data_IF_893559826402
#
_entry.id   IF_893559826402
#
_cell.length_a   1.000
_cell.length_b   1.000
_cell.length_c   1.000
_cell.angle_alpha   90.00
_cell.angle_beta   90.00
_cell.angle_gamma   90.00
#
_symmetry.space_group_name_H-M   'P 1'
#
loop_
_entity.id
_entity.type
_entity.pdbx_description
1 polymer ?
#
# COMPACT_ATOMS: atom_id res chain seq x y z
N UNK A 1 40.67 -37.33 34.43
CA UNK A 1 40.13 -35.60 34.20
C UNK A 1 40.29 -35.98 32.51
N UNK A 2 39.16 -35.58 32.50
CA UNK A 2 38.05 -35.18 31.19
C UNK A 2 38.34 -33.87 30.06
N UNK A 3 38.65 -34.39 29.47
CA UNK A 3 38.96 -33.00 27.89
C UNK A 3 38.22 -33.61 27.17
N UNK A 4 37.20 -32.91 26.60
CA UNK A 4 36.23 -33.10 25.31
C UNK A 4 36.88 -32.72 24.20
N UNK A 5 37.58 -32.67 22.97
CA UNK A 5 37.70 -32.24 21.53
C UNK A 5 36.65 -31.93 20.96
N UNK A 6 35.88 -30.45 21.07
CA UNK A 6 34.89 -30.26 20.30
C UNK A 6 35.00 -29.66 18.77
N UNK A 7 34.74 -30.22 17.97
CA UNK A 7 34.16 -30.25 16.17
C UNK A 7 32.60 -29.96 15.86
N UNK A 8 32.09 -28.33 16.22
CA UNK A 8 31.27 -27.81 15.67
C UNK A 8 31.47 -26.83 14.32
N UNK A 9 31.12 -27.28 13.20
CA UNK A 9 30.90 -26.24 11.86
C UNK A 9 29.93 -25.55 12.20
N UNK A 10 30.63 -24.16 12.75
CA UNK A 10 29.50 -22.82 12.52
C UNK A 10 29.64 -22.43 10.84
N UNK A 11 28.57 -23.10 10.10
CA UNK A 11 28.10 -22.18 8.95
C UNK A 11 28.17 -20.82 9.28
N UNK A 12 28.34 -19.70 9.41
CA UNK A 12 28.69 -18.37 9.34
C UNK A 12 27.59 -18.26 7.61
N UNK A 13 26.86 -17.99 8.25
CA UNK A 13 26.15 -17.12 6.77
C UNK A 13 26.31 -15.75 7.20
N UNK A 14 27.50 -15.27 6.20
CA UNK A 14 27.69 -13.73 6.52
C UNK A 14 26.05 -13.01 5.59
N UNK A 15 25.40 -12.44 6.44
CA UNK A 15 24.75 -11.61 5.37
C UNK A 15 25.17 -10.48 5.09
N UNK A 16 25.33 -10.34 3.90
CA UNK A 16 26.08 -9.32 3.58
C UNK A 16 24.38 -7.76 3.59
N UNK A 17 25.04 -7.11 4.48
CA UNK A 17 24.51 -5.99 4.67
C UNK A 17 25.32 -4.73 3.77
N UNK A 18 25.32 -5.14 2.21
CA UNK A 18 25.53 -3.57 2.10
C UNK A 18 24.54 -2.73 1.76
N UNK A 19 24.99 -1.59 2.33
CA UNK A 19 23.94 -0.36 2.74
C UNK A 19 24.41 0.32 1.44
N UNK A 20 23.68 -0.09 -0.02
CA UNK A 20 23.59 0.95 -1.10
C UNK A 20 23.17 2.04 -0.27
N UNK A 21 23.32 3.69 0.22
CA UNK A 21 22.85 4.50 0.19
C UNK A 21 22.27 5.02 -1.41
N UNK A 22 21.60 4.22 -1.70
CA UNK A 22 21.00 5.04 -2.67
C UNK A 22 20.03 6.05 -2.35
N UNK A 23 20.78 7.64 -2.73
CA UNK A 23 19.90 8.66 -2.26
C UNK A 23 18.74 8.40 -3.46
N UNK A 24 17.56 8.24 -2.74
CA UNK A 24 15.85 8.17 -2.91
C UNK A 24 15.87 10.11 -4.09
N UNK A 25 15.56 9.42 -5.42
CA UNK A 25 15.18 11.25 -5.59
C UNK A 25 14.68 11.99 -4.71
N UNK A 26 14.57 13.09 -4.50
CA UNK A 26 14.28 14.07 -3.88
C UNK A 26 12.84 13.87 -4.40
N UNK A 27 11.61 13.43 -3.62
CA UNK A 27 10.57 13.68 -3.79
C UNK A 27 9.93 14.94 -3.95
N UNK A 28 9.73 15.35 -5.14
CA UNK A 28 8.66 16.73 -5.41
C UNK A 28 7.74 16.60 -4.93
N UNK A 29 7.11 17.27 -4.02
CA UNK A 29 5.98 17.07 -3.57
C UNK A 29 4.59 17.47 -4.96
N UNK A 30 3.53 17.23 -4.69
CA UNK A 30 2.55 17.89 -5.40
C UNK A 30 2.49 19.05 -5.18
N UNK A 31 2.12 20.32 -6.07
CA UNK A 31 1.61 21.07 -6.03
C UNK A 31 0.84 21.75 -5.91
N UNK A 32 0.09 21.29 -4.21
CA UNK A 32 -1.20 20.90 -4.14
C UNK A 32 -2.25 22.37 -4.59
N UNK A 33 -1.77 23.75 -4.54
CA UNK A 33 -2.34 25.06 -4.10
C UNK A 33 -2.12 25.68 -5.99
N UNK A 34 -1.44 24.92 -6.66
CA UNK A 34 -2.33 24.74 -8.09
C UNK A 34 -2.89 23.69 -8.92
N UNK A 35 -2.59 22.43 -8.03
CA UNK A 35 -3.76 21.77 -8.33
C UNK A 35 -5.57 22.24 -8.42
N UNK A 36 -6.30 22.75 -8.78
CA UNK A 36 -7.43 23.47 -8.20
C UNK A 36 -8.32 22.77 -9.02
N UNK A 37 -8.29 21.22 -9.89
CA UNK A 37 -9.47 20.95 -10.76
C UNK A 37 -8.76 19.06 -10.46
N UNK A 38 -9.76 18.39 -9.09
CA UNK A 38 -9.97 16.96 -9.59
C UNK A 38 -10.39 16.50 -10.86
N UNK A 39 -10.06 15.37 -11.73
CA UNK A 39 -10.60 15.19 -12.98
C UNK A 39 -12.39 14.85 -12.62
N UNK A 40 -12.83 15.24 -14.08
CA UNK A 40 -14.58 14.71 -13.73
C UNK A 40 -14.64 13.22 -13.31
N UNK A 41 -15.16 13.42 -11.93
CA UNK A 41 -15.78 11.48 -11.26
C UNK A 41 -16.52 10.87 -12.30
N UNK A 42 -16.84 9.63 -12.31
CA UNK A 42 -17.71 9.02 -12.57
C UNK A 42 -18.30 7.91 -12.29
N UNK A 43 -19.44 7.96 -11.99
CA UNK A 43 -19.98 6.79 -11.41
C UNK A 43 -19.83 5.61 -11.91
N UNK A 44 -19.58 4.57 -11.41
CA UNK A 44 -19.55 3.23 -11.89
C UNK A 44 -21.33 2.57 -12.62
N UNK A 45 -21.24 2.17 -13.68
CA UNK A 45 -22.63 1.84 -14.08
C UNK A 45 -22.49 0.44 -14.60
N UNK A 46 -23.89 -0.21 -14.35
CA UNK A 46 -23.56 -1.45 -14.81
C UNK A 46 -23.27 -1.78 -16.43
N UNK A 47 -23.40 -1.09 -17.08
CA UNK A 47 -22.71 -1.23 -18.32
C UNK A 47 -21.13 -1.06 -18.67
N UNK A 48 -20.24 -0.41 -17.54
CA UNK A 48 -18.36 -1.17 -17.94
C UNK A 48 -18.69 -2.39 -17.35
N UNK A 49 -17.75 -2.77 -18.58
CA UNK A 49 -17.50 -3.91 -18.05
C UNK A 49 -16.07 -4.38 -16.49
N UNK A 50 -16.66 -3.91 -15.62
CA UNK A 50 -15.81 -3.31 -14.48
C UNK A 50 -16.75 -4.94 -12.88
N UNK A 51 -17.61 -5.96 -13.47
CA UNK A 51 -17.84 -6.81 -12.74
C UNK A 51 -17.08 -6.97 -11.37
N UNK A 52 -15.88 -7.32 -11.79
CA UNK A 52 -15.02 -7.61 -11.24
C UNK A 52 -14.53 -6.35 -9.75
N UNK A 53 -14.47 -5.29 -10.29
CA UNK A 53 -14.45 -3.71 -9.95
C UNK A 53 -15.34 -3.99 -8.26
N UNK A 54 -16.59 -4.09 -8.86
CA UNK A 54 -17.76 -3.95 -8.18
C UNK A 54 -17.84 -4.78 -6.73
N UNK A 55 -17.37 -6.24 -7.61
CA UNK A 55 -17.17 -7.23 -6.15
C UNK A 55 -16.66 -7.10 -5.43
N UNK A 56 -15.09 -6.22 -5.64
CA UNK A 56 -14.33 -6.00 -5.13
C UNK A 56 -13.85 -5.47 -3.52
N UNK A 57 -14.88 -4.04 -4.46
CA UNK A 57 -15.36 -3.00 -3.70
C UNK A 57 -16.57 -3.55 -2.48
N UNK A 58 -17.51 -4.36 -3.04
CA UNK A 58 -18.43 -4.81 -1.61
C UNK A 58 -17.49 -5.81 -0.98
N UNK A 59 -16.83 -6.39 -1.31
CA UNK A 59 -15.73 -7.36 -0.55
C UNK A 59 -14.74 -6.14 0.47
N UNK A 60 -13.90 -5.56 -0.37
CA UNK A 60 -13.73 -4.87 0.39
C UNK A 60 -13.93 -4.25 2.07
N UNK A 61 -15.24 -3.13 1.00
CA UNK A 61 -16.20 -2.67 2.23
C UNK A 61 -16.90 -3.71 3.66
N UNK A 62 -16.70 -5.21 2.91
CA UNK A 62 -17.55 -6.19 3.76
C UNK A 62 -16.18 -6.54 4.80
N UNK A 63 -15.34 -6.30 4.77
CA UNK A 63 -13.87 -6.45 5.52
C UNK A 63 -13.86 -5.61 6.39
N UNK A 64 -13.99 -4.85 5.81
CA UNK A 64 -13.22 -3.01 6.43
C UNK A 64 -13.98 -2.92 7.69
N UNK A 65 -15.48 -2.90 7.40
CA UNK A 65 -17.18 -3.11 7.91
C UNK A 65 -16.80 -4.33 9.20
N UNK A 66 -16.12 -5.51 8.94
CA UNK A 66 -16.02 -6.41 9.81
C UNK A 66 -14.83 -6.76 10.73
N UNK A 67 -14.33 -5.64 10.55
CA UNK A 67 -12.87 -5.59 11.56
C UNK A 67 -13.47 -4.90 12.57
N UNK A 68 -14.10 -5.48 13.55
CA UNK A 68 -14.08 -5.39 15.07
C UNK A 68 -13.24 -5.00 16.20
N UNK A 69 -11.56 -4.94 15.75
CA UNK A 69 -10.72 -4.42 16.18
C UNK A 69 -10.47 -3.23 15.52
N UNK A 70 -11.75 -2.23 15.97
CA UNK A 70 -11.75 -0.68 15.39
C UNK A 70 -10.61 -0.44 14.21
N UNK A 71 -11.29 -0.34 13.13
CA UNK A 71 -10.62 0.36 11.65
C UNK A 71 -9.41 -0.40 11.01
N UNK A 72 -8.78 -1.52 11.52
CA UNK A 72 -8.00 -1.90 10.71
C UNK A 72 -7.87 -1.99 9.07
N UNK A 73 -7.20 -1.65 8.00
CA UNK A 73 -7.10 -2.19 7.11
C UNK A 73 -6.88 -3.93 6.86
N UNK A 74 -7.60 -4.46 6.50
CA UNK A 74 -7.48 -5.69 6.22
C UNK A 74 -6.64 -6.28 6.22
N UNK A 75 -6.50 -7.59 6.14
CA UNK A 75 -5.77 -8.40 5.43
C UNK A 75 -5.96 -9.15 4.78
N UNK A 76 -5.67 -8.17 3.28
CA UNK A 76 -6.73 -8.86 1.97
C UNK A 76 -6.16 -10.28 1.29
N UNK A 77 -5.28 -10.49 1.61
CA UNK A 77 -4.61 -11.79 1.50
C UNK A 77 -5.72 -13.34 1.39
N UNK A 78 -6.47 -13.40 2.06
CA UNK A 78 -7.90 -13.79 2.19
C UNK A 78 -8.95 -14.09 1.21
N UNK A 79 -8.85 -12.42 0.35
CA UNK A 79 -9.26 -12.20 -0.69
C UNK A 79 -8.38 -12.72 -2.15
N UNK A 80 -7.60 -13.35 -1.84
CA UNK A 80 -6.71 -13.53 -3.25
C UNK A 80 -5.96 -12.14 -3.18
N UNK A 81 -5.75 -11.17 -2.48
CA UNK A 81 -4.61 -9.93 -2.44
C UNK A 81 -2.88 -10.27 -2.07
N UNK A 82 -2.41 -10.04 -2.97
CA UNK A 82 -0.87 -10.05 -2.56
C UNK A 82 -0.49 -8.85 -1.93
N UNK A 83 0.37 -8.93 -0.57
CA UNK A 83 0.96 -7.86 -0.45
C UNK A 83 2.07 -7.11 -1.17
N UNK A 84 1.31 -6.05 -1.26
CA UNK A 84 2.33 -5.18 -2.16
C UNK A 84 3.60 -4.09 -2.16
N UNK A 85 4.81 -4.10 -2.67
CA UNK A 85 5.89 -2.87 -2.11
C UNK A 85 5.04 -1.52 -3.06
N UNK A 86 4.83 -0.66 -2.63
CA UNK A 86 4.14 0.78 -3.19
C UNK A 86 5.60 1.18 -3.95
N UNK A 87 6.40 1.03 -3.33
CA UNK A 87 8.03 1.96 -3.80
C UNK A 87 8.47 1.04 -5.01
N UNK A 88 7.60 -0.03 -5.33
CA UNK A 88 8.27 -0.96 -7.10
C UNK A 88 6.84 -1.04 -7.67
N UNK A 89 5.88 0.33 -7.57
CA UNK A 89 4.64 0.51 -8.24
C UNK A 89 5.49 1.41 -9.93
N UNK A 90 6.04 0.24 -10.21
CA UNK A 90 6.43 0.71 -12.35
C UNK A 90 5.79 0.34 -13.53
N UNK A 91 5.07 0.76 -14.16
CA UNK A 91 4.21 -0.06 -14.63
C UNK A 91 4.96 -0.63 -16.02
N UNK A 92 5.09 -1.82 -16.58
CA UNK A 92 5.32 -3.27 -17.18
C UNK A 92 4.81 -2.83 -18.56
N UNK A 93 3.66 -2.16 -18.90
CA UNK A 93 3.29 -1.98 -19.91
C UNK A 93 2.36 -0.63 -20.36
N UNK A 94 2.13 0.03 -21.51
CA UNK A 94 1.71 1.23 -21.53
C UNK A 94 -0.16 1.08 -21.18
N UNK A 95 -0.27 2.14 -20.30
CA UNK A 95 -1.59 1.43 -19.77
C UNK A 95 -2.89 2.94 -19.12
N UNK A 96 -3.74 3.09 -19.31
CA UNK A 96 -5.00 3.69 -19.12
C UNK A 96 -5.33 3.19 -17.65
N UNK A 97 -4.55 4.33 -16.70
CA UNK A 97 -5.15 4.55 -14.93
C UNK A 97 -6.19 4.91 -14.55
N UNK A 98 -6.75 4.32 -13.88
CA UNK A 98 -8.18 5.10 -13.35
C UNK A 98 -7.64 4.56 -11.64
N UNK A 99 -8.74 5.40 -10.55
CA UNK A 99 -8.77 5.49 -9.58
C UNK A 99 -9.89 5.05 -8.90
N UNK A 100 -10.50 4.26 -7.83
CA UNK A 100 -11.58 4.39 -7.42
C UNK A 100 -11.82 4.44 -6.00
N UNK A 101 -12.80 5.18 -5.61
CA UNK A 101 -13.10 5.65 -3.86
C UNK A 101 -13.65 4.58 -3.36
N UNK A 102 -13.25 3.69 -2.45
CA UNK A 102 -13.86 2.54 -1.46
C UNK A 102 -14.31 3.35 -0.48
N UNK A 103 -13.76 4.28 0.43
CA UNK A 103 -13.87 4.24 1.52
C UNK A 103 -13.24 5.41 2.43
N UNK A 104 -13.48 5.49 2.88
CA UNK A 104 -13.09 6.73 4.19
C UNK A 104 -13.26 5.90 5.84
N UNK A 105 -11.91 5.75 6.18
CA UNK A 105 -12.40 5.80 7.39
C UNK A 105 -12.64 7.20 8.42
N UNK A 106 -12.05 7.88 8.67
CA UNK A 106 -11.61 9.22 9.37
C UNK A 106 -12.63 9.90 9.21
N UNK A 107 -12.54 11.49 9.95
CA UNK A 107 -13.42 12.32 10.26
C UNK A 107 -13.10 13.65 9.63
N UNK A 108 -11.55 13.21 8.39
CA UNK A 108 -10.44 14.55 8.07
C UNK A 108 -10.95 14.93 6.80
N UNK A 109 -10.77 15.96 6.69
CA UNK A 109 -11.08 16.44 4.86
C UNK A 109 -9.80 16.21 3.84
N UNK A 110 -9.57 15.14 3.79
CA UNK A 110 -8.33 14.20 2.94
C UNK A 110 -8.68 14.78 1.72
N UNK A 111 -7.42 14.60 0.73
CA UNK A 111 -7.55 15.02 -0.68
C UNK A 111 -6.22 13.79 -1.15
N UNK A 112 -6.61 12.79 -2.34
CA UNK A 112 -5.24 12.42 -2.92
C UNK A 112 -5.17 12.83 -4.29
N UNK A 113 -4.04 12.77 -4.71
CA UNK A 113 -3.06 13.00 -5.73
C UNK A 113 -2.06 11.91 -6.18
N UNK A 114 -1.84 12.24 -6.99
CA UNK A 114 -0.87 11.53 -7.88
C UNK A 114 0.27 12.16 -7.91
N UNK A 115 1.46 11.08 -8.95
CA UNK A 115 2.88 11.20 -9.44
C UNK A 115 3.30 10.47 -9.99
N UNK A 116 3.55 10.63 -11.46
CA UNK A 116 3.96 9.82 -12.50
C UNK A 116 5.39 10.41 -12.84
N UNK A 117 6.13 9.67 -11.94
CA UNK A 117 8.22 9.79 -12.68
C UNK A 117 8.57 8.52 -13.35
N UNK A 118 9.44 8.99 -14.53
CA UNK A 118 9.96 8.57 -15.59
C UNK A 118 11.00 7.73 -14.91
N UNK A 119 11.59 6.79 -15.61
CA UNK A 119 12.72 5.94 -14.97
C UNK A 119 14.36 6.67 -14.77
N UNK A 120 14.35 8.43 -14.70
CA UNK A 120 15.14 9.15 -14.10
C UNK A 120 14.70 9.43 -12.87
N UNK A 121 13.37 9.15 -12.79
CA UNK A 121 12.82 9.83 -11.21
C UNK A 121 12.07 11.26 -11.64
N UNK A 122 12.26 11.73 -12.88
CA UNK A 122 11.48 13.17 -13.50
C UNK A 122 10.57 12.95 -13.13
N UNK A 123 9.92 14.07 -12.60
CA UNK A 123 7.96 13.92 -12.57
C UNK A 123 7.90 14.44 -14.43
N UNK A 124 6.97 13.34 -14.72
CA UNK A 124 6.15 13.59 -16.26
C UNK A 124 4.79 13.85 -16.36
N UNK A 125 4.48 14.13 -14.91
CA UNK A 125 2.91 13.91 -14.70
C UNK A 125 2.25 14.26 -13.52
N UNK A 126 1.63 14.87 -13.16
CA UNK A 126 1.13 14.78 -11.56
C UNK A 126 -0.78 15.88 -11.54
N UNK A 127 -0.88 15.24 -10.22
CA UNK A 127 -2.35 16.11 -10.17
C UNK A 127 -3.34 15.24 -8.73
N UNK A 128 -4.29 15.68 -9.31
CA UNK A 128 -5.51 15.43 -8.16
C UNK A 128 -6.35 14.04 -8.59
N UNK A 129 -6.19 12.96 -7.62
CA UNK A 129 -7.30 12.36 -8.13
C UNK A 129 -8.63 12.37 -7.38
N UNK A 130 -8.88 12.84 -6.29
CA UNK A 130 -10.59 13.00 -5.64
C UNK A 130 -9.84 14.80 -4.87
N UNK A 131 -10.40 15.36 -4.73
CA UNK A 131 -10.24 16.65 -4.00
C UNK A 131 -10.37 17.06 -2.90
N UNK A 132 -11.55 15.88 -2.94
CA UNK A 132 -11.91 15.38 -1.34
C UNK A 132 -12.64 13.99 -1.28
N UNK A 133 -11.96 13.36 0.25
CA UNK A 133 -12.58 11.99 0.32
C UNK A 133 -13.83 11.41 1.13
N UNK A 134 -14.38 12.85 1.78
CA UNK A 134 -15.26 12.78 2.57
C UNK A 134 -16.39 12.02 1.45
N UNK A 135 -17.33 11.03 2.24
CA UNK A 135 -18.54 10.27 1.65
C UNK A 135 -19.83 10.30 3.12
N UNK A 136 -21.01 10.90 2.24
CA UNK A 136 -21.99 9.92 2.90
C UNK A 136 -21.88 8.49 2.56
N UNK A 137 -21.52 7.75 1.96
CA UNK A 137 -21.45 5.92 2.05
C UNK A 137 -19.95 5.90 2.75
N UNK A 138 -18.73 6.64 3.37
CA UNK A 138 -18.08 5.92 4.23
C UNK A 138 -18.50 4.81 5.40
N UNK A 139 -17.53 4.24 5.89
CA UNK A 139 -18.10 3.69 7.42
C UNK A 139 -17.98 4.64 8.29
N UNK A 140 -17.34 5.94 8.28
CA UNK A 140 -17.52 6.79 9.13
C UNK A 140 -18.56 7.54 8.37
N UNK A 141 -19.86 7.96 8.62
CA UNK A 141 -20.66 8.53 7.75
C UNK A 141 -20.28 10.60 8.02
N UNK A 142 -19.20 11.16 7.49
CA UNK A 142 -19.13 12.29 7.28
C UNK A 142 -20.50 12.99 7.11
N UNK A 143 -20.65 14.04 7.49
CA UNK A 143 -22.31 14.61 7.22
C UNK A 143 -22.29 15.94 6.06
N UNK A 144 -20.95 16.56 6.27
CA UNK A 144 -19.98 16.85 5.50
C UNK A 144 -19.69 16.51 4.02
N UNK A 145 -19.81 16.59 3.49
CA UNK A 145 -19.39 16.03 1.95
C UNK A 145 -19.63 17.10 0.52
N UNK A 146 -18.59 18.17 0.31
CA UNK A 146 -19.17 18.83 -0.56
C UNK A 146 -19.21 18.26 -2.22
N UNK A 147 -18.40 16.91 -2.51
CA UNK A 147 -18.26 16.52 -3.57
C UNK A 147 -19.54 15.24 -4.28
N UNK A 148 -20.20 14.90 -2.74
CA UNK A 148 -21.51 13.76 -2.78
C UNK A 148 -20.82 12.77 -3.67
N UNK A 149 -19.02 12.33 -3.11
CA UNK A 149 -18.49 11.42 -3.28
C UNK A 149 -19.34 9.56 -2.99
N UNK A 150 -19.16 8.81 -4.07
CA UNK A 150 -19.90 7.56 -3.46
C UNK A 150 -19.14 6.52 -3.82
N UNK A 151 -19.03 5.65 -3.16
CA UNK A 151 -18.80 4.23 -2.75
C UNK A 151 -18.72 3.47 -4.69
N UNK A 152 -16.97 3.28 -5.78
CA UNK A 152 -17.15 3.01 -7.05
C UNK A 152 -17.30 4.64 -7.94
N UNK A 153 -17.38 5.68 -7.61
CA UNK A 153 -16.83 6.88 -7.83
C UNK A 153 -15.27 6.53 -8.46
N UNK A 154 -15.04 7.06 -9.90
CA UNK A 154 -13.71 6.83 -10.24
C UNK A 154 -13.46 8.09 -11.04
N UNK A 155 -12.00 7.93 -11.05
CA UNK A 155 -11.15 9.39 -12.09
C UNK A 155 -10.30 8.31 -13.16
N UNK A 156 -10.22 9.21 -14.54
CA UNK A 156 -9.42 8.78 -15.04
C UNK A 156 -8.44 9.24 -15.00
N UNK A 157 -6.85 8.91 -14.88
CA UNK A 157 -5.73 9.61 -14.23
C UNK A 157 -4.60 10.01 -15.50
N UNK A 158 -5.71 9.08 -16.51
CA UNK A 158 -4.85 8.87 -17.77
C UNK A 158 -4.04 7.81 -18.53
N UNK A 159 -3.46 8.13 -19.64
CA UNK A 159 -2.23 7.37 -20.08
C UNK A 159 -1.23 7.63 -19.94
N UNK A 160 -0.35 6.42 -19.03
CA UNK A 160 1.05 6.13 -18.88
C UNK A 160 1.55 4.68 -19.45
N UNK A 161 2.99 5.77 -19.73
CA UNK A 161 4.31 4.44 -20.65
C UNK A 161 4.81 3.50 -19.39
N UNK A 162 5.10 2.43 -20.02
CA UNK A 162 5.37 1.53 -19.61
C UNK A 162 7.01 2.30 -18.76
N UNK A 163 7.76 1.71 -18.22
CA UNK A 163 8.46 2.79 -16.80
C UNK A 163 8.24 3.68 -16.09
N UNK A 164 7.25 4.04 -16.66
CA UNK A 164 6.40 5.17 -15.50
C UNK A 164 6.11 4.65 -14.16
N UNK A 165 6.70 5.27 -13.50
CA UNK A 165 6.46 4.81 -11.76
C UNK A 165 5.35 5.82 -10.94
N UNK A 166 4.48 5.32 -10.58
CA UNK A 166 3.55 5.79 -9.91
C UNK A 166 3.86 6.34 -8.25
N UNK A 167 3.30 7.21 -7.84
CA UNK A 167 3.25 7.65 -6.05
C UNK A 167 1.94 8.42 -6.21
N UNK A 168 1.11 7.42 -5.04
CA UNK A 168 0.18 8.10 -4.81
C UNK A 168 0.27 9.31 -3.10
N UNK A 169 -0.31 10.03 -3.28
CA UNK A 169 -0.14 11.28 -2.16
C UNK A 169 -1.42 11.17 -1.25
N UNK A 170 -1.55 11.08 -0.01
CA UNK A 170 -2.91 11.86 0.80
C UNK A 170 -2.45 13.21 1.16
N UNK A 171 -3.30 14.33 1.21
CA UNK A 171 -2.84 15.70 1.90
C UNK A 171 -3.97 15.96 2.98
N UNK A 172 -3.93 15.17 4.16
CA UNK A 172 -4.48 15.34 5.13
C UNK A 172 -4.81 16.18 5.57
N UNK A 173 -6.33 16.14 6.10
CA UNK A 173 -6.71 17.22 6.78
C UNK A 173 -6.53 18.77 6.34
N UNK A 174 -6.10 19.06 4.87
CA UNK A 174 -5.82 20.25 4.72
C UNK A 174 -6.89 20.80 3.37
N UNK A 175 -8.05 20.74 3.23
CA UNK A 175 -8.90 21.39 2.54
C UNK A 175 -9.39 22.36 2.95
N UNK A 176 -9.92 23.12 2.66
CA UNK A 176 -10.19 24.55 3.47
C UNK A 176 -9.33 25.89 4.32
N UNK A 177 -8.70 25.29 4.00
CA UNK A 177 -7.58 26.21 5.15
C UNK A 177 -7.67 25.96 6.21
N UNK A 178 -8.23 24.69 6.91
CA UNK A 178 -7.95 24.53 8.07
C UNK A 178 -6.64 24.79 8.59
N UNK A 179 -6.54 25.64 9.81
CA UNK A 179 -5.06 25.58 10.41
C UNK A 179 -4.35 24.08 10.74
N UNK A 180 -4.83 22.81 10.73
CA UNK A 180 -4.62 21.87 10.80
C UNK A 180 -4.62 20.64 10.01
N UNK A 181 -3.30 21.13 8.96
CA UNK A 181 -3.44 19.78 8.28
C UNK A 181 -2.28 19.29 9.01
N UNK A 182 -2.52 17.52 8.71
CA UNK A 182 -2.02 16.77 9.30
C UNK A 182 -0.69 16.69 7.78
N UNK A 183 -0.38 17.02 6.97
CA UNK A 183 0.95 17.02 5.86
C UNK A 183 1.00 16.19 4.96
N UNK A 184 1.86 16.14 3.82
CA UNK A 184 1.64 14.78 2.69
C UNK A 184 2.38 13.90 3.09
N UNK A 185 1.61 12.46 2.58
CA UNK A 185 1.75 11.24 3.17
C UNK A 185 1.96 10.24 1.46
N UNK A 186 2.97 9.66 1.40
CA UNK A 186 3.57 9.53 0.14
C UNK A 186 3.19 7.60 0.06
N UNK A 187 2.81 7.39 -0.65
CA UNK A 187 2.21 5.83 -0.50
C UNK A 187 3.85 4.82 -0.82
N UNK A 188 4.90 5.24 -1.14
CA UNK A 188 5.63 4.43 -1.35
C UNK A 188 6.66 4.20 -0.05
N UNK A 189 7.17 3.07 0.41
CA UNK A 189 7.69 2.66 1.85
C UNK A 189 9.38 3.45 1.78
N UNK A 190 10.01 4.15 0.44
CA UNK A 190 11.06 4.62 1.11
C UNK A 190 10.81 5.95 0.32
N UNK A 191 10.00 6.45 0.64
CA UNK A 191 9.31 8.31 0.34
C UNK A 191 9.59 8.83 1.66
N UNK A 192 10.05 10.29 1.58
CA UNK A 192 10.66 10.93 3.02
C UNK A 192 8.78 11.25 3.48
N UNK A 193 8.24 10.40 3.71
CA UNK A 193 7.14 10.64 4.68
C UNK A 193 7.45 11.69 6.23
N UNK A 194 6.63 13.08 6.61
CA UNK A 194 7.44 13.90 7.27
C UNK A 194 7.74 13.32 8.96
N UNK A 195 7.37 12.05 9.15
CA UNK A 195 7.79 11.20 10.94
C UNK A 195 8.53 10.17 10.45
N UNK A 196 8.95 9.98 8.81
CA UNK A 196 9.65 9.20 8.22
C UNK A 196 8.90 7.08 8.63
N UNK A 197 7.47 7.37 8.36
CA UNK A 197 6.67 6.21 8.86
C UNK A 197 6.31 5.84 7.37
N UNK A 198 5.98 4.50 7.43
CA UNK A 198 5.21 4.28 6.49
C UNK A 198 3.75 4.37 6.31
N UNK A 199 3.11 5.62 5.47
CA UNK A 199 1.19 5.62 5.57
C UNK A 199 0.57 4.82 4.89
N UNK A 200 0.96 4.07 3.86
CA UNK A 200 0.66 3.51 3.31
C UNK A 200 0.30 1.93 3.05
N UNK A 201 -1.05 1.28 2.68
CA UNK A 201 -0.52 -0.42 2.27
C UNK A 201 -1.12 -0.81 1.15
N UNK A 202 -0.44 -1.22 0.65
CA UNK A 202 -1.23 -2.02 -0.81
C UNK A 202 -0.92 -3.61 -1.10
N UNK A 203 -2.37 -4.27 -1.75
CA UNK A 203 -2.31 -4.97 -1.97
C UNK A 203 -2.76 -5.44 -3.29
N UNK A 204 -1.91 -5.99 -4.20
CA UNK A 204 -2.43 -6.32 -5.48
C UNK A 204 -3.45 -8.01 -5.92
N UNK A 205 -4.51 -7.28 -6.68
CA UNK A 205 -5.39 -8.64 -6.99
C UNK A 205 -5.19 -8.73 -8.94
N UNK A 206 -5.15 -9.94 -9.19
CA UNK A 206 -5.07 -10.79 -10.38
C UNK A 206 -4.17 -9.64 -11.25
N UNK A 207 -3.03 -9.01 -11.00
CA UNK A 207 -1.71 -8.17 -11.01
C UNK A 207 -2.55 -7.15 -11.98
N UNK A 208 -3.70 -6.59 -11.75
CA UNK A 208 -4.17 -5.12 -12.36
C UNK A 208 -4.87 -4.52 -11.09
N UNK A 209 -5.64 -4.63 -9.84
CA UNK A 209 -5.98 -3.70 -9.08
C UNK A 209 -5.37 -3.62 -8.08
N UNK A 210 -4.89 -2.46 -7.68
CA UNK A 210 -3.68 -1.62 -6.79
C UNK A 210 -4.70 -1.55 -5.41
N UNK A 211 -5.44 -2.41 -4.51
CA UNK A 211 -6.06 -1.83 -3.20
C UNK A 211 -4.95 -0.90 -2.63
N UNK A 212 -4.89 -0.09 -2.45
CA UNK A 212 -4.27 1.66 -1.35
C UNK A 212 -5.21 1.76 -0.21
N UNK A 213 -4.83 1.56 1.20
CA UNK A 213 -4.78 1.80 2.35
C UNK A 213 -3.98 3.10 2.75
N UNK A 214 -4.50 4.17 3.23
CA UNK A 214 -3.63 5.22 4.26
C UNK A 214 -4.05 5.43 5.63
N UNK A 215 -3.00 6.11 6.35
CA UNK A 215 -3.27 6.87 7.71
C UNK A 215 -2.56 7.84 7.47
N UNK A 216 -3.85 8.80 8.22
CA UNK A 216 -3.81 10.35 7.23
C UNK A 216 -3.07 11.04 8.89
N UNK A 217 -2.79 10.80 10.19
CA UNK A 217 -2.41 11.01 10.99
C UNK A 217 -0.65 10.82 11.37
N UNK A 218 0.02 11.59 12.23
CA UNK A 218 1.59 11.00 12.70
C UNK A 218 1.50 10.24 13.55
N UNK A 219 2.63 9.37 13.48
CA UNK A 219 3.23 8.58 14.60
C UNK A 219 3.06 7.11 14.35
N UNK A 220 3.11 6.38 15.28
CA UNK A 220 3.98 4.78 15.21
C UNK A 220 2.78 3.99 15.79
N UNK A 221 1.60 5.08 16.11
CA UNK A 221 0.90 4.16 17.21
C UNK A 221 0.84 4.16 18.85
N UNK A 222 1.61 5.24 18.92
CA UNK A 222 2.09 5.50 20.54
C UNK A 222 1.21 6.53 20.77
N UNK A 223 0.43 6.72 21.58
CA UNK A 223 0.01 8.20 22.17
C UNK A 223 1.24 9.06 23.00
N UNK A 224 2.43 8.76 22.74
CA UNK A 224 3.53 9.63 23.26
C UNK A 224 3.52 10.08 22.58
N UNK A 225 3.36 11.91 22.98
CA UNK A 225 3.99 13.10 22.52
C UNK A 225 3.49 13.46 20.95
N UNK A 226 2.30 12.82 20.20
CA UNK A 226 1.75 13.86 18.83
C UNK A 226 0.31 13.28 19.64
N UNK A 227 -0.32 14.15 19.29
CA UNK A 227 -2.25 14.12 19.53
C UNK A 227 -2.66 14.79 18.41
N UNK A 228 -3.47 14.09 17.55
CA UNK A 228 -3.93 13.34 17.80
C UNK A 228 -3.10 12.14 17.46
N UNK A 229 -2.72 10.78 18.03
CA UNK A 229 -1.57 10.10 17.66
C UNK A 229 -2.69 9.16 15.96
N UNK A 230 -1.69 8.95 15.28
CA UNK A 230 -2.09 7.61 14.30
C UNK A 230 -2.37 6.49 15.40
N UNK A 231 -3.27 5.53 14.47
CA UNK A 231 -3.60 4.01 15.21
C UNK A 231 -3.34 2.73 14.31
N UNK A 232 -2.51 3.23 13.20
CA UNK A 232 -2.04 2.51 12.33
C UNK A 232 -2.45 1.34 11.64
N UNK A 233 -3.73 1.99 11.30
CA UNK A 233 -4.68 1.47 10.50
C UNK A 233 -4.98 1.20 9.55
N UNK A 234 -4.57 1.98 8.81
CA UNK A 234 -4.58 2.58 7.21
C UNK A 234 -5.45 2.54 6.83
N UNK A 235 -7.05 2.86 6.85
CA UNK A 235 -8.50 2.48 6.87
C UNK A 235 -8.63 4.40 6.78
N UNK A 236 -7.92 5.27 7.23
CA UNK A 236 -8.65 6.62 6.88
C UNK A 236 -9.10 7.08 5.49
N UNK A 237 -8.58 6.49 4.77
CA UNK A 237 -8.65 6.22 3.39
C UNK A 237 -8.52 4.97 2.19
N UNK A 238 -9.51 4.84 2.05
CA UNK A 238 -9.35 3.69 0.54
C UNK A 238 -9.45 3.39 -0.59
N UNK A 239 -8.67 3.15 -1.74
CA UNK A 239 -9.01 3.37 -3.04
C UNK A 239 -8.03 2.14 -3.45
N UNK A 240 -8.93 2.21 -5.14
CA UNK A 240 -8.33 0.79 -5.60
C UNK A 240 -7.80 1.54 -7.23
N UNK A 241 -6.68 1.38 -7.36
CA UNK A 241 -6.10 1.61 -8.93
C UNK A 241 -6.14 0.85 -10.14
N UNK A 242 -6.57 0.75 -10.79
CA UNK A 242 -6.68 -0.05 -12.50
C UNK A 242 -5.45 0.10 -12.72
N UNK A 243 -4.49 -0.36 -13.12
CA UNK A 243 -3.32 -0.24 -13.34
C UNK A 243 -3.12 -1.29 -14.58
N UNK A 244 -4.43 -1.61 -15.70
CA UNK A 244 -4.35 -2.23 -16.37
C UNK A 244 -3.64 -3.85 -16.07
N UNK A 245 -3.35 -4.64 -16.85
CA UNK A 245 -2.97 -6.22 -16.58
C UNK A 245 -1.50 -6.08 -16.39
N UNK A 246 -0.30 -6.17 -15.27
CA UNK A 246 0.62 -6.12 -15.17
C UNK A 246 1.52 -7.19 -14.92
N UNK A 247 3.24 -7.34 -15.04
CA UNK A 247 3.45 -8.55 -14.55
C UNK A 247 4.38 -8.02 -13.16
N UNK A 248 3.79 -7.40 -12.32
CA UNK A 248 4.31 -7.04 -11.45
C UNK A 248 4.86 -8.04 -10.35
N UNK A 249 5.81 -8.39 -9.52
CA UNK A 249 6.04 -9.40 -8.48
C UNK A 249 5.53 -8.80 -7.10
N UNK A 250 5.02 -9.61 -6.50
CA UNK A 250 4.09 -9.25 -5.05
C UNK A 250 5.22 -9.75 -4.25
N UNK A 251 5.16 -8.81 -3.15
CA UNK A 251 6.14 -9.60 -2.00
C UNK A 251 5.48 -10.79 -1.35
N UNK A 252 6.56 -12.17 -1.38
CA UNK A 252 6.11 -13.12 -1.00
C UNK A 252 5.81 -12.92 0.82
N UNK A 253 4.69 -13.64 0.98
CA UNK A 253 4.15 -13.96 2.09
C UNK A 253 4.90 -14.05 3.48
N UNK A 254 5.04 -13.27 4.67
CA UNK A 254 5.56 -14.21 6.07
C UNK A 254 5.99 -15.22 6.41
N UNK A 255 4.39 -16.23 5.87
CA UNK A 255 3.91 -17.32 6.23
C UNK A 255 4.99 -18.39 5.15
N UNK A 256 4.98 -18.09 3.74
CA UNK A 256 6.09 -18.83 2.34
C UNK A 256 7.07 -18.89 3.30
N UNK A 257 7.99 -18.14 3.42
CA UNK A 257 9.38 -17.77 4.09
C UNK A 257 9.52 -19.03 5.21
N UNK A 258 8.66 -18.68 6.06
CA UNK A 258 8.79 -19.47 7.34
C UNK A 258 8.56 -21.07 7.43
N UNK A 259 7.90 -21.65 6.60
CA UNK A 259 7.42 -22.81 5.85
C UNK A 259 8.06 -23.14 4.96
N UNK A 260 9.20 -22.15 4.07
CA UNK A 260 10.64 -22.83 3.35
C UNK A 260 11.38 -23.20 4.29
N UNK A 261 11.19 -22.33 4.61
CA UNK A 261 12.33 -22.21 6.23
C UNK A 261 12.34 -23.80 6.81
N UNK A 262 11.39 -24.19 7.50
CA UNK A 262 10.82 -25.34 8.41
C UNK A 262 11.12 -26.63 7.44
N UNK A 263 10.76 -26.87 5.87
CA UNK A 263 10.46 -28.15 5.58
C UNK A 263 11.93 -27.92 5.17
N UNK A 264 13.05 -27.03 4.93
CA UNK A 264 14.57 -26.77 5.23
C UNK A 264 15.50 -27.30 5.41
N UNK A 265 14.98 -27.21 6.98
CA UNK A 265 15.72 -27.75 8.32
C UNK A 265 15.27 -29.22 8.44
N UNK A 266 13.80 -29.34 8.78
CA UNK A 266 13.38 -30.84 8.38
C UNK A 266 14.42 -31.75 7.68
N UNK A 267 14.46 -30.92 6.33
CA UNK A 267 14.97 -32.21 5.44
C UNK A 267 16.08 -32.27 5.71
N UNK A 268 17.15 -31.44 6.14
CA UNK A 268 18.44 -31.55 6.81
C UNK A 268 18.36 -32.90 7.52
N UNK A 269 17.57 -32.56 8.84
CA UNK A 269 18.01 -33.18 9.86
C UNK A 269 17.40 -34.75 9.51
N UNK A 270 16.16 -35.19 9.01
CA UNK A 270 15.81 -36.11 7.72
C UNK A 270 16.99 -37.28 7.24
N UNK A 271 18.19 -35.84 6.76
CA UNK A 271 19.26 -36.63 5.87
C UNK A 271 20.42 -37.44 6.80
N UNK A 272 20.42 -36.53 7.79
CA UNK A 272 21.43 -36.42 8.58
C UNK A 272 20.89 -37.74 9.42
N UNK A 273 19.93 -37.92 9.90
CA UNK A 273 19.73 -39.26 10.78
C UNK A 273 19.92 -40.57 10.01
N UNK A 274 19.22 -40.20 8.29
CA UNK A 274 19.85 -41.49 7.40
C UNK A 274 20.95 -42.39 7.31
N UNK A 275 22.28 -41.24 6.95
CA UNK A 275 23.12 -41.16 6.64
C UNK A 275 23.65 -42.15 8.54
N UNK A 276 23.34 -41.64 9.63
CA UNK A 276 23.72 -42.39 10.94
C UNK A 276 23.23 -44.05 10.99
N UNK A 277 22.09 -44.12 10.11
CA UNK A 277 21.63 -45.14 10.05
C UNK A 277 22.50 -46.50 9.24
N UNK A 278 22.85 -45.84 7.79
CA UNK A 278 23.77 -46.72 7.04
C UNK A 278 25.06 -46.76 7.27
N UNK A 279 25.24 -46.44 8.32
CA UNK A 279 27.26 -47.03 9.08
C UNK A 279 27.38 -47.45 9.64
N UNK A 280 25.75 -47.71 10.85
CA UNK A 280 25.53 -49.28 11.42
C UNK A 280 24.97 -50.26 11.36
N UNK A 281 24.81 -51.04 9.81
CA UNK A 281 24.56 -51.99 9.30
C UNK A 281 25.26 -52.43 8.87
#
# INVERSE_FOLDING_TARGET
MKIKLITSLLAAAAALTGVISATAPASAEINWGSVNTAPTKNALSQSDDFSNISTLIDSLNTQINKSQEKYAFPDLSLLGGKSFDLSKLTLQNDTDVRAYFVNEGADYNNQLGYQALDSNGDIVKDGMAFWELNSTESIRENQTSFTNLKQGDWVNLGNFSKGTTLNFQLNANSLYGTSNSYGIYNSAFNAPNPDGLQHARGYLFNSRYLVIGFEDLYGDGSETGVTPASDRDFNDTVFIVDIGNQSLQSVPEPSATLALVAASTLGMFGLRRRRNSQING
#
